data_IF_700872316694
#
_entry.id   IF_700872316694
#
_cell.length_a   1.000
_cell.length_b   1.000
_cell.length_c   1.000
_cell.angle_alpha   90.00
_cell.angle_beta   90.00
_cell.angle_gamma   90.00
#
_symmetry.space_group_name_H-M   'P 1'
#
loop_
_entity.id
_entity.type
_entity.pdbx_description
1 polymer ?
#
# COMPACT_ATOMS: atom_id res chain seq x y z
N UNK A 1 40.17 1.89 -26.52
CA UNK A 1 39.64 0.78 -25.29
C UNK A 1 39.80 1.28 -23.69
N UNK A 2 38.55 1.44 -23.25
CA UNK A 2 38.52 1.83 -21.87
C UNK A 2 37.27 1.40 -21.46
N UNK A 3 36.97 0.16 -21.16
CA UNK A 3 35.84 -0.56 -20.25
C UNK A 3 36.56 -0.14 -18.11
N UNK A 4 36.53 0.99 -18.38
CA UNK A 4 36.67 0.79 -16.77
C UNK A 4 35.10 0.93 -15.94
N UNK A 5 35.00 -0.20 -15.37
CA UNK A 5 33.76 -0.89 -14.94
C UNK A 5 33.55 0.32 -14.29
N UNK A 6 32.03 1.13 -13.57
CA UNK A 6 32.07 2.20 -12.83
C UNK A 6 31.21 1.82 -11.73
N UNK A 7 31.04 2.35 -10.78
CA UNK A 7 30.36 2.05 -9.26
C UNK A 7 28.86 1.89 -9.62
N UNK A 8 28.49 2.94 -10.83
CA UNK A 8 27.36 2.37 -11.52
C UNK A 8 26.95 1.36 -12.05
N UNK A 9 27.61 0.94 -13.09
CA UNK A 9 27.38 -0.36 -13.25
C UNK A 9 27.50 -2.09 -12.59
N UNK A 10 28.39 -1.84 -11.36
CA UNK A 10 28.29 -2.35 -10.33
C UNK A 10 27.20 -2.49 -9.51
N UNK A 11 27.07 -0.96 -8.94
CA UNK A 11 25.23 -0.61 -8.82
C UNK A 11 23.86 -1.56 -9.27
N UNK A 12 23.76 -1.52 -11.08
CA UNK A 12 22.89 -2.02 -11.52
C UNK A 12 22.85 -3.44 -11.65
N UNK A 13 24.26 -4.15 -11.71
CA UNK A 13 24.15 -5.79 -11.79
C UNK A 13 24.01 -6.28 -10.21
N UNK A 14 24.48 -5.09 -9.51
CA UNK A 14 23.55 -5.55 -7.83
C UNK A 14 22.45 -5.63 -7.63
N UNK A 15 21.88 -4.66 -8.31
CA UNK A 15 20.13 -5.15 -8.15
C UNK A 15 19.40 -5.72 -9.01
N UNK A 16 20.01 -6.20 -10.27
CA UNK A 16 19.78 -7.43 -11.02
C UNK A 16 19.80 -8.66 -10.55
N UNK A 17 20.76 -8.90 -10.00
CA UNK A 17 21.16 -10.10 -8.91
C UNK A 17 20.29 -10.37 -7.80
N UNK A 18 19.67 -9.34 -6.86
CA UNK A 18 18.75 -8.85 -5.97
C UNK A 18 17.25 -9.38 -6.89
N UNK A 19 17.33 -8.90 -7.52
CA UNK A 19 15.89 -8.96 -8.03
C UNK A 19 15.72 -10.37 -8.60
N UNK A 20 16.77 -10.78 -9.39
CA UNK A 20 17.49 -12.32 -9.77
C UNK A 20 16.26 -13.41 -8.76
N UNK A 21 16.87 -13.48 -7.00
CA UNK A 21 16.98 -13.69 -6.10
C UNK A 21 15.58 -13.29 -4.95
N UNK A 22 14.69 -12.49 -5.75
CA UNK A 22 13.32 -12.41 -5.34
C UNK A 22 13.28 -11.54 -4.02
N UNK A 23 14.71 -10.75 -3.24
CA UNK A 23 14.92 -9.95 -2.42
C UNK A 23 13.88 -8.50 -2.49
N UNK A 24 13.53 -8.39 -2.14
CA UNK A 24 12.99 -6.71 -1.78
C UNK A 24 14.04 -5.90 -1.25
N UNK A 25 14.77 -4.90 -1.65
CA UNK A 25 15.86 -3.76 -1.33
C UNK A 25 15.50 -3.64 0.72
N UNK A 26 15.10 -3.75 1.08
CA UNK A 26 14.48 -3.20 2.61
C UNK A 26 15.12 -4.68 3.43
N UNK A 27 14.37 -5.96 2.58
CA UNK A 27 15.16 -7.44 3.15
C UNK A 27 16.77 -7.82 3.17
N UNK A 28 16.90 -7.69 1.83
CA UNK A 28 18.10 -7.60 1.44
C UNK A 28 19.24 -6.69 2.06
N UNK A 29 19.06 -5.33 2.18
CA UNK A 29 19.94 -4.84 3.45
C UNK A 29 19.78 -4.92 5.05
N UNK A 30 18.83 -5.18 4.82
CA UNK A 30 18.72 -6.46 6.73
C UNK A 30 19.12 -7.94 6.79
N UNK A 31 19.75 -8.44 5.82
CA UNK A 31 20.45 -9.93 5.72
C UNK A 31 21.75 -9.62 5.31
N UNK A 32 22.18 -8.30 4.73
CA UNK A 32 23.73 -8.17 4.15
C UNK A 32 23.90 -7.06 5.47
N UNK A 33 23.32 -7.19 6.64
CA UNK A 33 23.76 -5.66 7.70
C UNK A 33 24.14 -4.25 7.28
N UNK A 34 23.96 -3.97 6.41
CA UNK A 34 23.84 -2.80 5.77
C UNK A 34 21.90 -1.73 5.87
N UNK A 35 22.13 -0.59 6.16
CA UNK A 35 21.37 0.45 6.30
C UNK A 35 20.64 0.64 4.98
N UNK A 36 19.35 0.22 4.50
CA UNK A 36 18.29 0.67 3.56
C UNK A 36 19.17 1.74 2.87
N UNK A 37 19.19 2.96 3.07
CA UNK A 37 20.12 4.08 2.56
C UNK A 37 20.90 3.74 1.89
N UNK A 38 22.21 2.89 2.58
CA UNK A 38 23.45 2.26 2.41
C UNK A 38 23.36 1.77 1.00
N UNK A 39 22.73 0.66 1.04
CA UNK A 39 22.04 -0.10 0.16
C UNK A 39 21.53 0.14 -1.21
N UNK A 40 20.71 1.52 -0.82
CA UNK A 40 20.05 2.26 -1.74
C UNK A 40 21.71 3.46 -2.59
N UNK A 41 22.30 3.73 -1.96
CA UNK A 41 23.11 4.65 -2.43
C UNK A 41 23.89 3.64 -3.16
N UNK A 42 24.63 2.25 -3.00
CA UNK A 42 25.54 1.44 -3.54
C UNK A 42 24.53 1.31 -4.94
N UNK A 43 22.99 0.81 -5.12
CA UNK A 43 22.73 0.68 -6.08
C UNK A 43 22.65 1.84 -7.15
N UNK A 44 22.97 2.77 -6.50
CA UNK A 44 23.25 3.92 -7.14
C UNK A 44 24.50 4.39 -7.82
N UNK A 45 25.30 3.48 -7.70
CA UNK A 45 26.67 4.31 -7.60
C UNK A 45 27.43 4.96 -6.85
N UNK A 46 26.72 5.60 -6.18
CA UNK A 46 27.06 6.62 -5.02
C UNK A 46 28.08 6.79 -4.02
N UNK A 47 28.04 5.37 -3.83
CA UNK A 47 28.41 4.74 -2.66
C UNK A 47 29.56 3.75 -3.38
N UNK A 48 30.56 3.29 -2.63
CA UNK A 48 31.28 2.24 -2.73
C UNK A 48 30.57 0.72 -1.86
N UNK A 49 31.37 -0.17 -2.86
CA UNK A 49 30.60 -1.32 -1.89
C UNK A 49 31.59 -2.10 -1.48
N UNK A 50 31.82 -2.54 -0.13
CA UNK A 50 32.54 -3.33 0.50
C UNK A 50 32.39 -4.24 -0.02
N UNK A 51 34.08 -5.00 0.62
CA UNK A 51 33.96 -6.64 0.50
C UNK A 51 33.31 -7.05 1.48
N UNK A 52 33.42 -6.68 2.38
CA UNK A 52 32.28 -7.35 3.09
C UNK A 52 31.17 -7.51 3.04
N UNK A 53 30.10 -6.59 2.16
CA UNK A 53 28.87 -6.76 2.20
C UNK A 53 29.07 -7.47 0.98
N UNK A 54 29.82 -7.58 -0.57
CA UNK A 54 29.95 -8.35 -1.21
C UNK A 54 29.95 -9.94 -1.06
N UNK A 55 30.91 -10.22 0.37
CA UNK A 55 31.36 -11.53 1.18
C UNK A 55 29.30 -12.08 1.49
N UNK A 56 28.90 -11.33 2.61
CA UNK A 56 27.62 -11.42 2.93
C UNK A 56 26.58 -11.98 1.76
N UNK A 57 26.77 -10.86 0.85
CA UNK A 57 25.74 -11.11 -0.53
C UNK A 57 25.80 -12.21 -1.23
N UNK A 58 27.14 -12.82 -1.44
CA UNK A 58 27.75 -14.07 -1.74
C UNK A 58 26.71 -15.29 -1.28
N UNK A 59 27.00 -15.33 0.57
CA UNK A 59 26.23 -16.16 1.17
C UNK A 59 24.72 -15.93 0.86
N UNK A 60 24.19 -15.31 0.11
CA UNK A 60 22.59 -15.06 -0.07
C UNK A 60 22.25 -15.29 -2.02
N UNK A 61 23.44 -15.64 -2.24
CA UNK A 61 23.41 -16.23 -3.97
C UNK A 61 23.77 -15.61 -4.40
N UNK A 62 24.14 -14.11 -4.32
CA UNK A 62 24.46 -13.59 -5.06
C UNK A 62 25.72 -13.21 -6.05
N UNK A 63 25.41 -13.76 -7.52
CA UNK A 63 27.06 -13.61 -8.32
C UNK A 63 27.63 -12.64 -7.92
N UNK A 64 28.81 -12.36 -6.95
CA UNK A 64 29.83 -11.30 -6.61
C UNK A 64 30.99 -11.33 -8.20
N UNK A 65 30.88 -12.15 -8.77
CA UNK A 65 31.84 -12.25 -10.07
C UNK A 65 31.16 -11.62 -11.07
N UNK A 66 29.72 -12.07 -11.17
CA UNK A 66 28.76 -10.65 -12.01
C UNK A 66 29.07 -9.28 -11.61
N UNK A 67 29.19 -9.16 -10.61
CA UNK A 67 28.57 -7.81 -9.62
C UNK A 67 29.60 -6.74 -10.24
N UNK A 68 30.61 -7.64 -10.61
CA UNK A 68 32.05 -6.81 -10.40
C UNK A 68 32.69 -6.69 -11.85
N UNK A 69 32.27 -7.91 -11.70
CA UNK A 69 33.47 -7.89 -13.55
C UNK A 69 32.07 -7.80 -14.85
N UNK A 70 30.41 -8.33 -14.56
CA UNK A 70 30.03 -8.10 -15.80
C UNK A 70 29.60 -9.56 -16.17
N UNK A 71 30.77 -10.57 -16.04
CA UNK A 71 30.50 -11.88 -16.53
C UNK A 71 29.93 -12.99 -15.64
N UNK A 72 29.22 -13.55 -15.47
CA UNK A 72 27.89 -14.08 -14.73
C UNK A 72 29.04 -15.44 -14.61
N UNK A 73 29.23 -16.26 -13.60
CA UNK A 73 29.98 -17.49 -13.10
C UNK A 73 29.25 -18.73 -13.44
N UNK A 74 29.77 -19.35 -14.02
CA UNK A 74 29.58 -20.97 -14.52
C UNK A 74 29.35 -21.61 -13.72
N UNK A 75 27.89 -22.00 -13.22
CA UNK A 75 27.49 -23.03 -12.25
C UNK A 75 28.76 -24.43 -12.38
N UNK A 76 29.33 -24.32 -11.27
CA UNK A 76 30.26 -25.52 -11.11
C UNK A 76 28.89 -26.29 -10.07
N UNK A 77 28.25 -27.46 -10.99
CA UNK A 77 27.42 -27.81 -10.63
C UNK A 77 28.43 -29.05 -9.23
N UNK A 78 27.48 -28.38 -8.34
CA UNK A 78 27.78 -29.55 -7.10
C UNK A 78 27.37 -31.04 -6.92
N UNK A 79 28.34 -31.64 -7.90
CA UNK A 79 28.07 -32.72 -8.21
C UNK A 79 28.29 -33.76 -6.50
N UNK A 80 27.33 -34.61 -5.68
CA UNK A 80 27.23 -34.70 -4.59
C UNK A 80 28.02 -35.92 -5.19
N UNK A 81 29.39 -36.33 -4.51
CA UNK A 81 29.90 -36.92 -3.87
C UNK A 81 31.69 -36.86 -3.81
N UNK A 82 32.02 -36.35 -2.33
CA UNK A 82 32.91 -36.15 -2.02
C UNK A 82 33.66 -36.84 -0.34
N UNK A 83 33.43 -37.83 -0.12
CA UNK A 83 34.23 -37.84 0.77
C UNK A 83 35.50 -37.47 1.20
N UNK A 84 35.05 -36.20 2.44
CA UNK A 84 36.19 -35.46 3.12
C UNK A 84 36.40 -36.05 4.37
N UNK A 85 37.59 -36.88 4.64
CA UNK A 85 38.05 -37.28 5.35
C UNK A 85 38.88 -36.04 6.57
N UNK A 86 38.34 -36.46 7.62
CA UNK A 86 38.63 -34.75 8.49
C UNK A 86 40.18 -33.68 8.05
N UNK A 87 39.95 -32.38 8.54
CA UNK A 87 40.23 -32.07 9.65
C UNK A 87 39.69 -31.25 10.07
N UNK A 88 38.64 -30.90 10.91
CA UNK A 88 37.95 -30.08 11.99
C UNK A 88 38.76 -29.04 12.38
N UNK A 89 38.98 -27.69 12.26
CA UNK A 89 38.92 -26.98 12.71
C UNK A 89 37.91 -25.45 12.95
N UNK A 90 37.27 -25.49 13.45
CA UNK A 90 36.40 -24.04 13.23
C UNK A 90 36.21 -23.65 14.47
N UNK A 91 37.43 -22.38 14.81
CA UNK A 91 38.10 -21.91 15.90
C UNK A 91 36.94 -20.52 15.77
N UNK A 92 36.21 -20.36 17.07
CA UNK A 92 35.85 -18.58 16.62
C UNK A 92 36.09 -18.17 17.51
N UNK A 93 36.47 -17.17 17.49
CA UNK A 93 37.15 -16.12 18.25
C UNK A 93 36.25 -15.03 18.96
N UNK A 94 35.89 -15.53 20.20
CA UNK A 94 35.25 -13.97 21.12
C UNK A 94 35.58 -13.59 22.39
N UNK A 95 35.58 -12.44 21.98
CA UNK A 95 36.73 -11.51 23.13
C UNK A 95 36.90 -11.65 24.54
N UNK A 96 36.04 -13.38 25.31
CA UNK A 96 36.55 -13.92 26.40
C UNK A 96 36.41 -15.46 26.56
N UNK A 97 37.35 -15.76 25.67
CA UNK A 97 37.62 -17.38 26.25
C UNK A 97 37.14 -18.86 24.95
N UNK A 98 37.85 -20.20 24.55
CA UNK A 98 37.34 -20.85 23.89
C UNK A 98 35.80 -21.55 24.65
N UNK A 99 34.83 -21.48 24.09
CA UNK A 99 33.95 -22.55 24.90
C UNK A 99 33.92 -23.74 23.51
N UNK A 100 34.26 -24.96 24.40
CA UNK A 100 33.82 -26.45 23.70
C UNK A 100 32.59 -26.84 23.23
N UNK A 101 32.56 -27.12 21.87
CA UNK A 101 32.50 -27.86 21.08
C UNK A 101 30.54 -29.17 22.18
N UNK A 102 29.46 -27.84 21.64
CA UNK A 102 28.44 -28.10 21.59
C UNK A 102 27.73 -28.57 20.29
N UNK A 103 27.21 -29.44 19.87
CA UNK A 103 26.44 -29.42 18.79
C UNK A 103 25.32 -28.76 18.53
N UNK A 104 25.14 -28.13 17.76
CA UNK A 104 24.18 -26.73 17.58
C UNK A 104 23.19 -27.71 16.25
N UNK A 105 22.14 -28.18 16.65
CA UNK A 105 21.08 -28.34 15.83
C UNK A 105 19.98 -27.46 15.65
N UNK A 106 20.68 -26.67 14.30
CA UNK A 106 19.77 -25.81 13.75
C UNK A 106 18.98 -26.80 13.13
N UNK A 107 17.41 -26.76 13.89
CA UNK A 107 16.31 -26.93 13.53
C UNK A 107 15.48 -26.11 12.50
N UNK A 108 15.82 -25.60 11.40
CA UNK A 108 15.31 -25.01 10.42
C UNK A 108 13.42 -25.31 9.92
N UNK A 109 12.50 -25.48 11.13
CA UNK A 109 10.84 -26.34 10.57
C UNK A 109 10.14 -25.05 10.07
N UNK A 110 9.72 -25.37 8.29
CA UNK A 110 8.94 -24.44 7.88
C UNK A 110 7.46 -24.17 8.47
N UNK A 111 7.61 -22.97 8.84
CA UNK A 111 6.25 -22.44 9.63
C UNK A 111 4.21 -23.03 8.93
N UNK A 112 4.26 -24.45 8.88
CA UNK A 112 2.96 -24.55 8.21
C UNK A 112 1.59 -23.82 8.52
N UNK A 113 1.13 -23.04 8.18
CA UNK A 113 0.11 -22.60 9.25
C UNK A 113 -0.92 -22.60 8.31
N UNK A 114 -2.13 -23.39 8.60
CA UNK A 114 -3.15 -24.29 7.92
C UNK A 114 -4.05 -22.69 8.16
N UNK A 115 -4.71 -22.05 7.58
CA UNK A 115 -5.97 -21.47 7.61
C UNK A 115 -6.59 -21.86 7.58
N UNK A 116 -8.28 -22.70 8.43
CA UNK A 116 -8.55 -23.03 8.45
C UNK A 116 -9.92 -22.02 8.25
N UNK A 117 -10.59 -21.47 7.24
CA UNK A 117 -11.41 -21.23 6.80
C UNK A 117 -12.60 -21.50 6.76
N UNK A 118 -13.19 -21.56 7.66
CA UNK A 118 -14.95 -21.77 7.93
C UNK A 118 -15.42 -21.05 6.54
N UNK A 119 -15.83 -22.11 5.75
CA UNK A 119 -16.96 -21.17 4.34
C UNK A 119 -18.17 -21.25 5.20
N UNK A 120 -18.72 -20.58 5.92
CA UNK A 120 -19.81 -19.96 6.29
C UNK A 120 -20.49 -18.97 5.03
N UNK A 121 -21.62 -20.39 4.88
CA UNK A 121 -22.56 -19.77 3.52
C UNK A 121 -23.32 -18.88 4.03
N UNK A 122 -23.29 -17.16 3.46
CA UNK A 122 -24.32 -16.58 3.60
C UNK A 122 -26.26 -17.51 3.35
N UNK A 123 -26.92 -17.41 4.92
CA UNK A 123 -28.09 -17.82 4.61
C UNK A 123 -28.97 -16.70 3.95
N UNK A 124 -30.61 -17.18 3.99
CA UNK A 124 -31.17 -15.69 3.11
C UNK A 124 -31.49 -14.97 4.20
N UNK A 125 -30.99 -14.76 5.37
CA UNK A 125 -30.80 -14.07 6.51
C UNK A 125 -30.10 -12.69 6.50
N UNK A 126 -29.06 -13.08 5.51
CA UNK A 126 -27.86 -12.59 5.41
C UNK A 126 -27.94 -11.25 4.08
N UNK A 127 -27.38 -10.39 3.64
CA UNK A 127 -27.22 -9.32 2.66
C UNK A 127 -27.18 -10.18 1.17
N UNK A 128 -28.03 -10.01 0.46
CA UNK A 128 -28.05 -10.01 -0.94
C UNK A 128 -27.09 -9.92 -1.78
N UNK A 129 -27.08 -10.78 -3.17
CA UNK A 129 -25.45 -10.69 -3.80
C UNK A 129 -24.96 -8.53 -4.42
N UNK A 130 -26.77 -8.56 -4.67
CA UNK A 130 -26.46 -7.02 -4.97
C UNK A 130 -26.58 -5.94 -3.73
N UNK A 131 -26.68 -5.97 -2.86
CA UNK A 131 -25.98 -5.46 -1.70
C UNK A 131 -24.65 -5.45 -1.56
N UNK A 132 -24.21 -6.96 -1.62
CA UNK A 132 -23.03 -6.86 -1.23
C UNK A 132 -22.23 -6.16 -2.39
N UNK A 133 -22.18 -6.21 -3.86
CA UNK A 133 -21.69 -5.94 -4.98
C UNK A 133 -21.56 -4.24 -4.39
N UNK A 134 -22.95 -3.45 -4.30
CA UNK A 134 -23.08 -1.86 -3.76
C UNK A 134 -22.34 -1.43 -2.65
N UNK A 135 -22.25 -2.62 -1.47
CA UNK A 135 -20.51 -2.39 -0.52
C UNK A 135 -19.29 -2.35 -1.10
N UNK A 136 -18.91 -3.39 -2.09
CA UNK A 136 -17.73 -3.27 -2.85
C UNK A 136 -17.63 -1.76 -3.39
N UNK A 137 -18.29 -1.36 -4.43
CA UNK A 137 -18.44 -0.24 -4.89
C UNK A 137 -17.98 1.09 -3.97
N UNK A 138 -18.58 1.18 -2.97
CA UNK A 138 -18.41 1.71 -1.80
C UNK A 138 -17.36 1.98 -1.64
N UNK A 139 -16.89 0.69 -1.19
CA UNK A 139 -15.58 -0.01 -0.40
C UNK A 139 -14.23 1.01 -1.49
N UNK A 140 -14.35 0.39 -2.69
CA UNK A 140 -13.71 0.98 -3.80
C UNK A 140 -13.44 2.68 -3.49
N UNK A 141 -14.65 2.97 -3.98
CA UNK A 141 -14.57 4.99 -3.92
C UNK A 141 -13.76 4.96 -2.77
N UNK A 142 -14.36 4.19 -1.27
CA UNK A 142 -13.31 5.19 0.07
C UNK A 142 -11.79 4.99 -0.12
N UNK A 143 -11.42 3.74 -1.09
CA UNK A 143 -9.85 3.27 -1.10
C UNK A 143 -9.11 4.26 -1.79
N UNK A 144 -10.05 4.44 -3.16
CA UNK A 144 -9.55 5.51 -3.59
C UNK A 144 -9.01 6.61 -3.45
N UNK A 145 -10.72 7.24 -2.77
CA UNK A 145 -10.20 8.66 -1.91
C UNK A 145 -9.26 8.86 -0.87
N UNK A 146 -9.16 7.59 -0.09
CA UNK A 146 -8.13 7.76 0.84
C UNK A 146 -6.53 7.55 0.22
N UNK A 147 -6.47 7.24 -0.86
CA UNK A 147 -5.13 7.27 -1.75
C UNK A 147 -4.80 8.57 -2.19
N UNK A 148 -5.60 9.30 -2.72
CA UNK A 148 -5.50 10.02 -3.32
C UNK A 148 -5.18 11.62 -2.01
N UNK A 149 -5.45 11.22 -1.34
CA UNK A 149 -5.91 12.32 0.41
C UNK A 149 -4.80 12.20 1.13
N UNK A 150 -4.96 10.84 1.39
CA UNK A 150 -3.98 10.83 2.92
C UNK A 150 -3.00 11.02 2.27
N UNK A 151 -1.73 10.89 3.55
CA UNK A 151 -0.64 10.37 3.35
C UNK A 151 -0.64 9.35 3.52
N UNK A 152 -0.96 8.50 4.57
CA UNK A 152 -1.13 6.85 5.04
C UNK A 152 -2.70 6.50 4.71
N UNK A 153 -2.49 5.90 3.68
CA UNK A 153 -4.07 5.64 2.96
C UNK A 153 -4.53 4.09 3.34
N UNK A 154 -5.84 3.63 3.82
CA UNK A 154 -6.23 2.44 4.04
C UNK A 154 -6.88 1.62 3.24
N UNK A 155 -5.33 0.43 2.92
CA UNK A 155 -5.89 -0.97 2.12
C UNK A 155 -7.38 -1.03 2.43
N UNK A 156 -8.01 -1.93 0.85
CA UNK A 156 -9.03 -2.47 1.21
C UNK A 156 -9.18 -3.28 2.43
N UNK A 157 -8.75 -4.23 2.71
CA UNK A 157 -8.84 -4.87 4.13
C UNK A 157 -8.79 -4.23 5.56
N UNK A 158 -8.11 -2.88 5.13
CA UNK A 158 -8.35 -2.30 6.71
C UNK A 158 -9.72 -1.59 6.39
N UNK A 159 -10.19 -1.37 5.28
CA UNK A 159 -11.94 -0.45 5.33
C UNK A 159 -12.91 -1.96 5.61
N UNK A 160 -12.38 -3.02 5.05
CA UNK A 160 -13.19 -3.78 5.51
C UNK A 160 -13.50 -4.48 6.60
N UNK A 161 -12.29 -4.10 7.40
CA UNK A 161 -12.13 -4.60 9.12
C UNK A 161 -12.77 -3.92 9.39
N UNK A 162 -13.06 -2.42 9.79
CA UNK A 162 -13.29 -1.12 9.94
C UNK A 162 -15.00 -1.30 9.56
N UNK A 163 -15.87 -1.73 8.68
CA UNK A 163 -16.80 -1.82 7.80
C UNK A 163 -17.24 -3.39 9.34
N UNK A 164 -16.39 -4.28 8.87
CA UNK A 164 -17.29 -5.53 10.09
C UNK A 164 -17.35 -5.07 11.27
N UNK A 165 -15.89 -4.81 11.72
CA UNK A 165 -16.01 -3.79 13.37
C UNK A 165 -17.14 -2.71 13.56
N UNK A 166 -18.37 -2.15 12.78
CA UNK A 166 -18.78 -1.67 12.81
C UNK A 166 -20.86 -2.35 12.87
N UNK A 167 -20.27 -3.36 11.72
CA UNK A 167 -21.42 -4.01 11.91
C UNK A 167 -21.62 -5.04 12.62
N UNK A 168 -20.62 -5.39 13.61
CA UNK A 168 -20.80 -6.62 14.12
C UNK A 168 -20.12 -7.93 13.66
N UNK A 169 -19.59 -7.90 12.62
CA UNK A 169 -19.19 -9.48 12.22
C UNK A 169 -18.08 -9.64 11.57
N UNK A 170 -18.04 -11.04 11.55
CA UNK A 170 -16.80 -11.68 11.05
C UNK A 170 -15.99 -10.69 9.32
N UNK A 171 -17.91 -11.03 8.54
CA UNK A 171 -17.14 -10.77 7.11
C UNK A 171 -18.38 -10.00 6.67
N UNK A 172 -18.37 -9.21 5.86
CA UNK A 172 -19.14 -8.29 5.18
C UNK A 172 -20.66 -9.29 4.66
N UNK A 173 -20.35 -10.20 3.98
CA UNK A 173 -21.35 -11.63 3.54
C UNK A 173 -22.04 -11.80 4.39
N UNK A 174 -21.81 -11.62 6.04
CA UNK A 174 -22.66 -11.89 6.76
C UNK A 174 -23.68 -10.92 8.02
N UNK A 175 -23.71 -9.95 7.06
CA UNK A 175 -23.86 -8.41 7.38
C UNK A 175 -25.32 -9.33 7.18
N UNK A 176 -26.70 -9.07 8.51
CA UNK A 176 -27.81 -9.20 7.85
C UNK A 176 -28.14 -8.37 7.45
N UNK A 177 -29.57 -8.29 6.86
CA UNK A 177 -30.34 -7.41 5.91
C UNK A 177 -30.73 -6.03 6.27
N UNK A 178 -30.93 -6.42 7.90
CA UNK A 178 -31.60 -5.33 8.55
C UNK A 178 -30.56 -4.62 8.64
N UNK A 179 -28.89 -4.57 8.57
CA UNK A 179 -28.07 -3.59 8.99
C UNK A 179 -28.01 -3.37 7.75
N UNK A 180 -27.83 -3.55 6.47
CA UNK A 180 -27.81 -3.46 5.31
C UNK A 180 -27.44 -1.59 5.26
N UNK A 181 -28.69 -0.48 5.76
CA UNK A 181 -28.55 0.60 5.73
C UNK A 181 -27.71 1.36 6.51
N UNK A 182 -27.48 0.49 7.72
CA UNK A 182 -26.67 0.71 8.65
C UNK A 182 -24.81 0.92 7.91
N UNK A 183 -24.80 0.20 6.80
CA UNK A 183 -22.97 -0.39 6.67
C UNK A 183 -23.56 0.57 5.34
N UNK A 184 -24.46 1.09 4.44
CA UNK A 184 -24.15 1.81 3.36
C UNK A 184 -23.97 3.52 3.90
N UNK A 185 -24.33 3.73 4.77
CA UNK A 185 -24.91 4.70 6.00
C UNK A 185 -23.32 5.20 6.24
N UNK A 186 -22.86 3.86 6.82
CA UNK A 186 -21.56 4.15 7.33
C UNK A 186 -20.61 4.09 6.26
N UNK A 187 -20.23 3.99 5.23
CA UNK A 187 -19.17 3.95 4.35
C UNK A 187 -19.43 5.87 3.31
N UNK A 188 -21.01 5.87 2.98
CA UNK A 188 -21.05 7.61 2.45
C UNK A 188 -20.69 8.34 3.37
N UNK A 189 -20.74 8.06 4.51
CA UNK A 189 -20.25 9.27 5.64
C UNK A 189 -19.32 8.60 5.50
N UNK A 190 -17.78 8.22 5.30
CA UNK A 190 -17.14 7.90 5.46
C UNK A 190 -16.17 8.31 3.71
N UNK A 191 -16.88 8.35 2.92
CA UNK A 191 -16.71 9.19 1.76
C UNK A 191 -16.84 10.28 1.71
N UNK A 192 -18.07 11.12 2.54
CA UNK A 192 -18.08 12.16 2.70
C UNK A 192 -17.32 12.97 3.77
N UNK A 193 -16.90 12.47 4.57
CA UNK A 193 -15.77 12.92 5.27
C UNK A 193 -14.04 12.92 4.65
N UNK A 194 -14.20 11.98 3.65
CA UNK A 194 -12.73 12.10 2.91
C UNK A 194 -12.80 13.69 1.92
N UNK A 195 -14.12 13.43 1.37
CA UNK A 195 -14.30 14.70 0.04
C UNK A 195 -14.58 16.20 0.40
N UNK A 196 -14.98 16.51 1.85
CA UNK A 196 -14.84 17.47 2.50
C UNK A 196 -13.58 17.83 3.32
N UNK A 197 -12.56 17.01 3.35
CA UNK A 197 -11.36 17.70 3.92
C UNK A 197 -10.40 18.66 2.94
N UNK A 198 -9.91 19.33 3.88
CA UNK A 198 -9.26 20.78 3.43
C UNK A 198 -8.45 20.51 2.18
N UNK A 199 -7.35 18.93 2.17
CA UNK A 199 -7.22 18.75 1.22
C UNK A 199 -7.87 18.18 -0.07
N UNK A 200 -8.91 18.24 0.12
CA UNK A 200 -9.59 17.59 -0.90
C UNK A 200 -9.44 17.82 -2.25
N UNK A 201 -9.96 19.26 -1.98
CA UNK A 201 -9.91 19.96 -3.77
C UNK A 201 -8.65 20.01 -4.10
N UNK A 202 -7.65 20.31 -3.19
CA UNK A 202 -6.46 20.32 -3.90
C UNK A 202 -5.47 18.95 -4.71
N UNK A 203 -5.59 18.04 -3.72
CA UNK A 203 -5.17 16.59 -4.00
C UNK A 203 -6.33 15.93 -5.12
N UNK A 204 -7.48 16.09 -5.10
CA UNK A 204 -7.96 15.35 -5.86
C UNK A 204 -8.84 16.16 -6.73
N UNK A 205 -8.44 17.55 -7.68
CA UNK A 205 -8.35 18.66 -8.42
C UNK A 205 -9.96 18.44 -9.15
N UNK A 206 -9.48 18.59 -10.37
CA UNK A 206 -10.95 18.86 -11.28
C UNK A 206 -12.16 17.13 -11.13
N UNK A 207 -11.92 16.68 -10.18
CA UNK A 207 -12.86 15.43 -10.21
C UNK A 207 -13.65 16.03 -8.80
N UNK A 208 -13.13 16.46 -7.90
CA UNK A 208 -14.02 17.17 -6.62
C UNK A 208 -14.56 18.25 -6.84
N UNK A 209 -14.34 18.89 -8.21
CA UNK A 209 -15.25 20.12 -8.90
C UNK A 209 -16.48 19.22 -9.16
N UNK A 210 -16.30 18.46 -10.19
CA UNK A 210 -17.44 18.23 -10.65
C UNK A 210 -18.27 17.72 -10.20
N UNK A 211 -18.20 16.37 -9.08
CA UNK A 211 -18.67 16.04 -8.06
C UNK A 211 -20.14 16.78 -7.31
N UNK A 212 -19.09 17.93 -6.82
CA UNK A 212 -19.51 19.22 -6.68
C UNK A 212 -20.44 19.76 -7.12
N UNK A 213 -20.32 20.37 -8.24
CA UNK A 213 -21.02 20.62 -9.57
C UNK A 213 -22.50 19.95 -9.73
N UNK A 214 -22.16 18.20 -10.17
CA UNK A 214 -23.54 17.13 -10.74
C UNK A 214 -24.26 17.65 -9.23
N UNK A 215 -23.86 17.88 -8.12
CA UNK A 215 -24.40 17.50 -6.98
C UNK A 215 -25.63 18.84 -6.79
N UNK A 216 -24.72 19.89 -6.90
CA UNK A 216 -25.66 21.33 -6.92
C UNK A 216 -26.23 21.10 -8.13
N UNK A 217 -26.28 21.00 -9.35
CA UNK A 217 -26.86 21.03 -9.96
C UNK A 217 -28.42 19.78 -10.68
N UNK A 218 -27.75 18.83 -9.77
CA UNK A 218 -29.38 17.65 -9.49
C UNK A 218 -30.26 18.29 -8.13
N UNK A 219 -29.87 19.07 -7.35
CA UNK A 219 -30.80 19.03 -6.30
C UNK A 219 -31.11 20.64 -6.59
N UNK A 220 -30.73 21.44 -7.37
CA UNK A 220 -30.99 22.81 -7.65
C UNK A 220 -32.05 22.79 -8.59
N UNK A 221 -32.51 21.77 -9.18
CA UNK A 221 -33.71 21.62 -10.29
C UNK A 221 -34.98 21.86 -9.87
N UNK A 222 -35.57 23.27 -10.63
CA UNK A 222 -36.51 23.95 -9.71
C UNK A 222 -36.42 25.08 -9.06
N UNK A 223 -35.42 25.06 -8.13
CA UNK A 223 -34.90 26.06 -7.24
C UNK A 223 -33.67 26.62 -8.04
N UNK A 224 -33.67 27.47 -9.33
CA UNK A 224 -32.62 27.91 -9.91
C UNK A 224 -32.58 29.13 -9.99
N UNK A 225 -33.71 29.65 -9.55
CA UNK A 225 -33.94 31.14 -9.35
C UNK A 225 -33.02 31.35 -8.17
N UNK A 226 -33.74 30.31 -7.23
CA UNK A 226 -32.70 30.43 -5.43
C UNK A 226 -31.41 30.65 -5.79
N UNK A 227 -30.99 29.45 -6.33
CA UNK A 227 -29.82 29.93 -6.96
C UNK A 227 -28.98 30.64 -7.50
N UNK A 228 -29.33 31.36 -8.64
CA UNK A 228 -28.60 32.35 -8.89
C UNK A 228 -28.82 33.79 -7.87
N UNK A 229 -29.67 34.15 -7.34
CA UNK A 229 -29.59 35.09 -6.42
C UNK A 229 -29.13 34.84 -5.44
N UNK A 230 -28.63 33.57 -4.69
CA UNK A 230 -27.81 33.37 -3.52
C UNK A 230 -25.97 33.64 -4.20
N UNK A 231 -25.76 33.61 -5.27
CA UNK A 231 -24.40 33.28 -6.14
C UNK A 231 -24.40 35.08 -6.19
N UNK A 232 -25.39 35.41 -6.52
CA UNK A 232 -24.94 36.70 -7.10
C UNK A 232 -25.09 37.78 -5.69
N UNK A 233 -26.20 37.76 -5.31
CA UNK A 233 -25.59 38.34 -3.49
C UNK A 233 -24.54 38.04 -2.92
N UNK A 234 -24.16 36.21 -2.64
CA UNK A 234 -22.73 36.49 -1.53
C UNK A 234 -21.49 36.75 -2.32
N UNK A 235 -21.39 36.27 -3.59
CA UNK A 235 -19.86 36.13 -4.58
C UNK A 235 -20.05 36.77 -6.11
N UNK A 236 -21.17 38.29 -6.32
CA UNK A 236 -21.10 38.78 -7.37
C UNK A 236 -21.03 37.64 -8.32
N UNK A 237 -20.97 36.47 -8.77
CA UNK A 237 -20.80 35.44 -9.53
C UNK A 237 -22.17 35.32 -10.37
N UNK A 238 -22.30 34.58 -11.90
CA UNK A 238 -23.52 34.32 -12.55
C UNK A 238 -23.18 32.89 -12.56
N UNK A 239 -22.34 32.56 -12.09
CA UNK A 239 -22.00 30.74 -12.24
C UNK A 239 -21.72 30.13 -11.39
N UNK A 240 -21.80 28.75 -11.11
CA UNK A 240 -20.96 28.21 -9.77
C UNK A 240 -19.59 27.68 -10.64
N UNK A 241 -19.59 27.95 -11.81
CA UNK A 241 -18.45 27.14 -12.17
C UNK A 241 -16.94 28.79 -12.53
N UNK A 242 -17.68 29.64 -12.11
CA UNK A 242 -16.26 31.02 -11.47
C UNK A 242 -16.24 31.03 -9.96
N UNK A 243 -17.21 30.15 -9.02
CA UNK A 243 -16.49 30.20 -7.80
C UNK A 243 -15.04 29.07 -7.51
N UNK A 244 -14.31 29.91 -6.48
CA UNK A 244 -13.23 29.28 -6.08
C UNK A 244 -13.51 27.82 -4.88
N UNK A 245 -11.95 26.87 -4.95
CA UNK A 245 -12.65 25.76 -4.22
C UNK A 245 -13.15 25.82 -3.38
N UNK A 246 -13.53 27.09 -1.74
CA UNK A 246 -13.81 27.05 -0.70
C UNK A 246 -15.00 27.55 -0.61
N UNK A 247 -15.34 28.88 -2.10
CA UNK A 247 -16.61 29.25 -2.32
C UNK A 247 -17.40 28.08 -2.75
N UNK A 248 -16.92 27.42 -3.31
CA UNK A 248 -17.49 25.94 -3.66
C UNK A 248 -18.29 25.10 -3.10
N UNK A 249 -17.30 24.84 -2.32
CA UNK A 249 -17.82 24.07 -0.77
C UNK A 249 -19.18 24.67 -0.09
N UNK A 250 -18.96 25.91 0.17
CA UNK A 250 -19.70 26.48 0.74
C UNK A 250 -21.42 26.60 0.63
N UNK A 251 -21.20 26.89 -0.68
CA UNK A 251 -22.53 26.79 -1.77
C UNK A 251 -22.88 25.35 -1.41
N UNK A 252 -22.46 24.49 -1.98
CA UNK A 252 -22.47 23.09 -1.95
C UNK A 252 -23.24 22.81 -0.23
N UNK A 253 -23.00 23.06 0.68
CA UNK A 253 -23.17 23.35 2.28
C UNK A 253 -24.62 23.84 2.08
N UNK A 254 -24.94 24.82 1.54
CA UNK A 254 -26.10 26.15 1.63
C UNK A 254 -27.18 25.15 1.00
N UNK A 255 -26.85 24.46 -0.32
CA UNK A 255 -27.90 24.10 -1.24
C UNK A 255 -27.83 22.73 -0.87
N UNK A 256 -27.27 22.09 0.07
CA UNK A 256 -27.84 20.36 0.84
C UNK A 256 -28.32 20.78 1.93
N UNK A 257 -28.32 22.23 2.51
CA UNK A 257 -29.29 22.73 4.10
C UNK A 257 -30.16 22.86 3.05
N UNK A 258 -30.53 23.80 2.15
CA UNK A 258 -32.10 23.97 1.34
C UNK A 258 -32.75 23.18 1.37
N UNK A 259 -32.12 22.00 0.25
CA UNK A 259 -32.88 20.36 -0.17
C UNK A 259 -33.51 19.87 1.64
N UNK A 260 -32.78 19.75 2.46
CA UNK A 260 -33.28 19.64 3.53
C UNK A 260 -34.60 20.16 4.23
N UNK A 261 -34.40 21.22 4.17
CA UNK A 261 -35.46 22.47 4.89
C UNK A 261 -36.96 22.32 3.48
N UNK A 262 -36.92 21.27 2.53
CA UNK A 262 -37.93 21.38 1.78
C UNK A 262 -38.54 20.17 1.70
N UNK A 263 -37.70 19.28 2.14
CA UNK A 263 -37.67 17.84 2.65
C UNK A 263 -38.45 17.53 3.51
N UNK A 264 -38.74 18.28 4.47
CA UNK A 264 -39.53 18.56 5.76
C UNK A 264 -40.55 18.85 5.83
#
# INVERSE_FOLDING_TARGET
MQLAITREDMGIRLVEERTRLGYSQANFAHQTEVNRETLRLNELGRSGISAEFLGRAAQLGVDVQYVITGIRSQEIEKNQQASVQGNSNNVIYGDSGIINSGTINNITTEKYTTKTNAVVKPNEEHIREETARKLQDLVKEVVELEEKIKTTPKSFQAVWASLNKHCGVVSYRLIPVEKTDKAITYLRKWIGRLSSSKSAPKKVGNEWRAKKYAYIKINTKGLEQWLREHLQSKYAVGSITELSNDQLEKVYRSVASKKRSISK
#
